data_IF_669031345339
#
_entry.id   IF_669031345339
#
_cell.length_a   1.000
_cell.length_b   1.000
_cell.length_c   1.000
_cell.angle_alpha   90.00
_cell.angle_beta   90.00
_cell.angle_gamma   90.00
#
_symmetry.space_group_name_H-M   'P 1'
#
loop_
_entity.id
_entity.type
_entity.pdbx_description
1 polymer ?
#
# COMPACT_ATOMS: atom_id res chain seq x y z
N UNK A 1 -12.12 -29.41 14.20
CA UNK A 1 -11.07 -28.39 14.83
C UNK A 1 -10.28 -27.99 14.98
N UNK A 2 -9.70 -26.91 14.24
CA UNK A 2 -8.02 -26.14 14.30
C UNK A 2 -7.73 -25.65 15.43
N UNK A 3 -6.35 -26.25 16.13
CA UNK A 3 -6.19 -25.65 17.30
C UNK A 3 -5.54 -24.51 17.20
N UNK A 4 -5.55 -23.45 17.83
CA UNK A 4 -4.70 -22.08 17.94
C UNK A 4 -3.02 -22.49 17.37
N UNK A 5 -2.58 -23.34 17.93
CA UNK A 5 -1.35 -23.11 17.58
C UNK A 5 -0.89 -23.72 16.00
N UNK A 6 -1.54 -24.81 15.32
CA UNK A 6 -2.15 -25.50 14.13
C UNK A 6 -2.25 -24.00 13.27
N UNK A 7 -3.46 -22.78 13.14
CA UNK A 7 -3.61 -21.73 12.44
C UNK A 7 -2.90 -20.71 12.79
N UNK A 8 -1.59 -20.64 13.35
CA UNK A 8 -0.48 -19.55 13.45
C UNK A 8 0.53 -20.20 12.99
N UNK A 9 0.82 -21.75 12.66
CA UNK A 9 2.07 -22.20 12.23
C UNK A 9 1.53 -22.30 11.26
N UNK A 10 0.42 -22.61 10.45
CA UNK A 10 -0.28 -22.49 8.84
C UNK A 10 0.07 -21.29 8.14
N UNK A 11 -0.37 -19.74 9.18
CA UNK A 11 0.33 -18.80 8.31
C UNK A 11 1.65 -18.25 7.96
N UNK A 12 2.37 -18.84 9.22
CA UNK A 12 4.13 -17.99 9.49
C UNK A 12 4.79 -19.34 8.23
N UNK A 13 3.58 -20.75 7.94
CA UNK A 13 4.60 -21.44 7.36
C UNK A 13 4.53 -21.15 5.82
N UNK A 14 3.47 -20.21 5.33
CA UNK A 14 2.84 -19.60 3.86
C UNK A 14 3.26 -18.56 3.21
N UNK A 15 3.49 -17.21 4.73
CA UNK A 15 4.33 -16.19 4.94
C UNK A 15 4.98 -15.42 5.82
N UNK A 16 5.39 -14.97 5.39
CA UNK A 16 6.63 -13.83 6.18
C UNK A 16 6.21 -12.32 5.88
N UNK A 17 6.70 -11.84 7.47
CA UNK A 17 6.57 -10.36 7.55
C UNK A 17 8.02 -9.46 7.11
N UNK A 18 7.84 -8.74 6.12
CA UNK A 18 8.98 -7.84 5.30
C UNK A 18 8.77 -6.52 6.30
N UNK A 19 9.82 -6.12 7.04
CA UNK A 19 9.22 -4.88 7.79
C UNK A 19 10.83 -3.58 6.37
N UNK A 20 9.83 -2.40 5.55
CA UNK A 20 10.53 -1.47 4.74
C UNK A 20 10.80 0.09 5.51
N UNK A 21 11.68 -0.16 5.98
CA UNK A 21 12.14 1.51 6.58
C UNK A 21 12.54 2.26 5.56
N UNK A 22 11.84 3.04 5.31
CA UNK A 22 12.64 4.44 4.33
C UNK A 22 12.44 5.87 5.70
N UNK A 23 13.44 6.22 5.30
CA UNK A 23 13.80 7.87 6.06
C UNK A 23 14.38 8.58 5.06
N UNK A 24 14.42 10.17 4.97
CA UNK A 24 14.38 10.62 3.95
C UNK A 24 14.54 11.92 5.25
N UNK A 25 15.51 13.22 4.57
CA UNK A 25 15.39 14.89 5.06
C UNK A 25 14.19 15.30 5.02
N UNK A 26 13.45 15.58 5.93
CA UNK A 26 12.69 16.51 6.15
C UNK A 26 13.39 18.70 5.75
N UNK A 27 12.11 18.47 4.56
CA UNK A 27 12.55 19.78 3.69
C UNK A 27 11.58 20.47 4.37
N UNK A 28 10.61 20.80 5.59
CA UNK A 28 9.94 21.94 6.02
C UNK A 28 10.32 22.06 7.30
N UNK A 29 10.38 23.36 7.59
CA UNK A 29 10.61 24.16 8.62
C UNK A 29 9.64 24.64 9.50
N UNK A 30 9.40 24.90 10.29
CA UNK A 30 8.25 25.72 11.27
C UNK A 30 8.77 27.36 11.12
N UNK A 31 8.34 28.24 10.55
CA UNK A 31 8.69 29.94 10.75
C UNK A 31 8.13 30.37 12.05
N UNK A 32 9.60 31.30 12.80
CA UNK A 32 8.93 31.93 14.32
C UNK A 32 7.74 32.87 13.73
N UNK A 33 7.20 32.56 14.32
CA UNK A 33 5.69 33.17 14.25
C UNK A 33 5.95 35.59 14.60
N UNK A 34 6.93 35.55 15.44
CA UNK A 34 7.23 36.91 15.26
C UNK A 34 7.85 37.95 13.84
N UNK A 35 8.15 37.08 12.84
CA UNK A 35 8.26 37.62 11.24
C UNK A 35 6.83 37.89 10.77
N UNK A 36 5.60 37.18 11.53
CA UNK A 36 4.75 37.77 10.73
C UNK A 36 3.57 38.91 11.19
N UNK A 37 3.52 39.76 10.29
CA UNK A 37 2.65 40.85 10.98
C UNK A 37 1.38 41.00 10.78
N UNK A 38 0.80 39.63 11.74
CA UNK A 38 -0.89 39.67 11.63
C UNK A 38 -1.19 39.65 13.18
N UNK A 39 -2.17 40.52 13.02
CA UNK A 39 -3.23 40.67 14.03
C UNK A 39 -4.24 39.30 14.84
N UNK A 40 -3.43 38.16 14.20
CA UNK A 40 -4.39 36.81 14.88
C UNK A 40 -3.62 36.34 16.02
N UNK A 41 -4.68 35.62 16.74
CA UNK A 41 -4.06 35.01 18.54
C UNK A 41 -2.92 33.84 17.30
N UNK A 42 -1.76 33.85 18.08
CA UNK A 42 -0.75 33.52 17.71
C UNK A 42 -0.62 31.95 17.84
N UNK A 43 -1.31 31.08 18.92
CA UNK A 43 -1.27 29.89 19.25
C UNK A 43 -1.95 29.34 18.09
N UNK A 44 -2.71 29.86 17.38
CA UNK A 44 -3.72 29.14 16.59
C UNK A 44 -3.29 28.81 14.89
N UNK A 45 -2.43 29.98 14.87
CA UNK A 45 -1.42 30.18 13.51
C UNK A 45 -0.31 29.03 13.32
N UNK A 46 0.03 28.54 12.67
CA UNK A 46 1.23 27.39 12.24
C UNK A 46 1.51 27.31 11.50
N UNK A 47 2.85 28.56 10.44
CA UNK A 47 3.33 28.77 9.51
C UNK A 47 4.61 27.75 9.63
N UNK A 48 4.76 27.40 8.19
CA UNK A 48 5.60 26.42 7.62
C UNK A 48 6.13 26.52 6.66
N UNK A 49 7.65 26.56 6.22
CA UNK A 49 8.42 26.86 4.78
C UNK A 49 8.88 25.74 4.34
N UNK A 50 8.97 25.70 2.84
CA UNK A 50 9.69 24.52 2.42
C UNK A 50 11.14 25.14 2.22
N UNK A 51 12.01 24.44 3.04
CA UNK A 51 13.72 25.16 2.79
C UNK A 51 14.56 24.81 1.31
N UNK A 52 13.77 23.26 0.96
CA UNK A 52 14.35 23.32 -0.45
C UNK A 52 12.83 22.66 -1.51
N UNK A 53 12.38 23.21 -2.37
CA UNK A 53 11.95 22.51 -3.36
C UNK A 53 12.22 22.57 -5.15
N UNK A 54 12.76 21.48 -4.82
CA UNK A 54 13.61 20.98 -6.34
C UNK A 54 13.20 19.81 -7.35
N UNK A 55 13.33 19.63 -8.14
CA UNK A 55 12.68 18.05 -8.81
C UNK A 55 13.30 17.09 -8.31
N UNK A 56 14.68 17.00 -7.88
CA UNK A 56 15.17 15.68 -7.68
C UNK A 56 14.89 15.22 -6.52
N UNK A 57 14.50 15.88 -5.03
CA UNK A 57 14.14 15.62 -4.05
C UNK A 57 12.58 14.98 -4.06
N UNK A 58 12.12 15.85 -5.07
CA UNK A 58 10.59 15.42 -5.97
C UNK A 58 10.32 13.60 -6.27
N UNK A 59 11.87 13.69 -7.25
CA UNK A 59 11.89 12.27 -7.89
C UNK A 59 11.85 10.99 -7.02
N UNK A 60 12.91 10.99 -6.14
CA UNK A 60 12.98 10.58 -4.95
C UNK A 60 11.69 10.00 -4.07
N UNK A 61 11.18 11.43 -3.40
CA UNK A 61 9.92 10.41 -3.10
C UNK A 61 8.78 9.98 -4.06
N UNK A 62 8.54 10.57 -5.03
CA UNK A 62 7.89 10.04 -6.06
C UNK A 62 7.94 8.22 -5.81
N UNK A 63 9.50 7.84 -6.46
CA UNK A 63 9.62 6.30 -6.04
C UNK A 63 9.99 6.36 -4.66
N UNK A 64 9.78 6.54 -4.06
CA UNK A 64 9.52 5.91 -2.27
C UNK A 64 7.74 5.95 -2.20
N UNK A 65 6.82 6.32 -2.91
CA UNK A 65 5.34 6.15 -2.89
C UNK A 65 5.21 5.34 -3.73
N UNK A 66 5.79 5.26 -5.07
CA UNK A 66 5.84 3.83 -5.90
C UNK A 66 6.34 2.67 -5.24
N UNK A 67 7.34 2.30 -4.67
CA UNK A 67 7.39 0.85 -3.88
C UNK A 67 6.66 0.90 -2.95
N UNK A 68 6.10 1.61 -2.07
CA UNK A 68 4.82 1.21 -1.25
C UNK A 68 3.22 0.37 -2.09
N UNK A 69 3.09 1.50 -3.04
CA UNK A 69 2.07 0.98 -3.82
C UNK A 69 2.43 -0.29 -4.73
N UNK A 70 3.89 -0.49 -5.30
CA UNK A 70 3.79 -1.64 -5.83
C UNK A 70 3.85 -2.90 -4.73
N UNK A 71 4.53 -2.79 -3.36
CA UNK A 71 4.48 -3.77 -2.32
C UNK A 71 2.68 -4.42 -1.95
N UNK A 72 1.86 -3.04 -2.00
CA UNK A 72 0.48 -3.82 -2.11
C UNK A 72 -0.14 -4.69 -2.58
N UNK A 73 0.14 -4.64 -3.85
CA UNK A 73 -0.04 -5.73 -5.10
C UNK A 73 0.50 -7.09 -4.88
N UNK A 74 1.74 -7.42 -4.25
CA UNK A 74 2.59 -8.95 -3.70
C UNK A 74 2.23 -8.93 -2.58
N UNK A 75 1.59 -8.19 -1.53
CA UNK A 75 1.42 -8.23 -0.06
C UNK A 75 -0.46 -8.95 0.20
N UNK A 76 -0.64 -9.25 1.36
CA UNK A 76 -1.93 -9.39 1.98
C UNK A 76 -2.15 -7.92 2.62
N UNK A 77 -3.28 -7.57 1.94
CA UNK A 77 -4.18 -6.17 3.26
C UNK A 77 -3.76 -6.49 4.33
N UNK A 78 -3.44 -5.89 5.33
CA UNK A 78 -3.15 -6.03 6.76
C UNK A 78 -3.33 -4.97 7.41
N UNK A 79 -3.89 -5.01 8.80
CA UNK A 79 -3.95 -3.93 9.53
C UNK A 79 -2.31 -3.87 10.92
N UNK A 80 -1.52 -4.00 10.00
CA UNK A 80 -0.09 -3.73 10.54
C UNK A 80 0.41 -2.60 10.57
N UNK A 81 1.59 -2.35 11.02
CA UNK A 81 1.90 -0.65 10.77
C UNK A 81 2.24 -0.81 9.84
N UNK A 82 1.96 0.78 9.41
CA UNK A 82 2.78 1.51 7.59
C UNK A 82 4.26 1.01 8.05
N UNK A 83 4.99 0.37 6.50
CA UNK A 83 6.45 -0.32 6.44
C UNK A 83 6.24 -1.99 6.51
N UNK A 84 5.68 -2.51 7.51
CA UNK A 84 5.56 -3.82 7.50
C UNK A 84 4.48 -4.37 6.71
N UNK A 85 5.02 -5.33 5.89
CA UNK A 85 3.99 -5.97 4.73
C UNK A 85 4.00 -7.35 5.17
N UNK A 86 3.16 -8.29 5.21
CA UNK A 86 2.92 -9.85 4.47
C UNK A 86 2.88 -10.11 3.47
N UNK A 87 3.72 -10.52 2.95
CA UNK A 87 4.12 -11.16 1.95
C UNK A 87 4.06 -12.83 1.64
N UNK A 88 3.45 -13.20 0.93
CA UNK A 88 3.53 -14.79 0.80
C UNK A 88 4.90 -15.25 0.17
N UNK A 89 5.08 -16.34 0.41
CA UNK A 89 6.24 -17.12 -0.03
C UNK A 89 6.40 -17.08 -1.20
N UNK A 90 5.28 -17.55 -1.96
CA UNK A 90 4.98 -17.83 -3.44
C UNK A 90 5.12 -16.63 -4.28
N UNK A 91 5.30 -15.15 -3.54
CA UNK A 91 6.33 -13.99 -4.22
C UNK A 91 7.25 -13.48 -3.75
N UNK A 92 7.79 -14.36 -2.54
CA UNK A 92 8.58 -13.98 -2.11
C UNK A 92 10.27 -13.23 -2.79
N UNK A 93 10.68 -14.34 -4.32
CA UNK A 93 11.50 -13.76 -4.85
C UNK A 93 10.84 -12.59 -5.55
N UNK A 94 10.08 -12.42 -6.45
CA UNK A 94 9.37 -11.22 -7.06
C UNK A 94 9.53 -10.23 -6.04
N UNK A 95 9.04 -10.52 -4.66
CA UNK A 95 9.28 -9.09 -3.83
C UNK A 95 10.88 -8.45 -3.49
N UNK A 96 11.54 -9.49 -3.19
CA UNK A 96 12.95 -8.97 -3.11
C UNK A 96 13.61 -8.18 -4.23
N UNK A 97 13.31 -9.25 -5.52
CA UNK A 97 13.60 -8.28 -6.82
C UNK A 97 13.13 -6.97 -7.02
N UNK A 98 11.70 -7.16 -6.71
CA UNK A 98 11.42 -5.14 -6.66
C UNK A 98 12.15 -4.78 -5.57
N UNK A 99 12.02 -5.28 -4.29
CA UNK A 99 12.97 -4.04 -3.47
C UNK A 99 14.71 -3.64 -3.62
N UNK A 100 15.21 -4.79 -4.54
CA UNK A 100 16.75 -4.94 -4.92
C UNK A 100 16.50 -3.65 -6.10
N UNK A 101 15.75 -3.72 -6.90
CA UNK A 101 15.60 -2.87 -8.09
C UNK A 101 15.30 -1.37 -7.78
N UNK A 102 14.59 -1.30 -6.34
CA UNK A 102 14.14 -0.21 -6.19
C UNK A 102 15.55 0.67 -4.69
N UNK A 103 15.74 -0.61 -4.42
CA UNK A 103 17.32 0.21 -3.89
C UNK A 103 18.15 0.89 -4.16
N UNK A 104 18.57 0.06 -5.45
CA UNK A 104 19.56 0.54 -6.75
C UNK A 104 18.80 2.19 -7.33
N UNK A 105 17.90 2.06 -7.85
CA UNK A 105 17.23 3.02 -8.37
C UNK A 105 17.34 4.47 -7.42
N UNK A 106 16.79 3.97 -6.01
CA UNK A 106 16.79 5.14 -4.77
C UNK A 106 18.38 5.76 -4.83
N UNK A 107 19.23 4.95 -4.31
CA UNK A 107 20.27 5.13 -4.27
C UNK A 107 21.34 6.31 -5.32
N UNK A 108 20.87 5.67 -6.87
CA UNK A 108 21.52 6.67 -7.59
C UNK A 108 20.38 7.99 -7.70
N UNK A 109 19.46 8.22 -7.54
CA UNK A 109 18.58 9.51 -7.09
C UNK A 109 19.00 10.24 -5.76
N UNK A 110 19.54 9.87 -4.75
CA UNK A 110 20.01 10.42 -3.59
C UNK A 110 21.38 10.64 -3.80
N UNK A 111 22.50 9.87 -4.60
CA UNK A 111 23.84 10.71 -4.98
C UNK A 111 23.51 12.01 -5.95
N UNK A 112 22.48 11.81 -6.96
CA UNK A 112 22.34 12.76 -7.44
C UNK A 112 21.72 13.97 -7.43
N UNK A 113 20.77 13.64 -6.08
CA UNK A 113 20.40 14.61 -5.58
C UNK A 113 21.56 15.49 -4.45
N UNK A 114 22.76 14.58 -4.16
CA UNK A 114 23.60 14.89 -2.90
C UNK A 114 24.55 16.14 -4.13
N UNK A 115 24.74 15.22 -5.01
CA UNK A 115 25.97 16.44 -5.94
C UNK A 115 25.01 17.42 -6.47
N UNK A 116 23.96 17.92 -6.58
CA UNK A 116 22.62 19.18 -6.92
C UNK A 116 22.50 19.94 -5.44
N UNK A 117 22.83 19.37 -4.09
CA UNK A 117 22.39 19.95 -2.88
C UNK A 117 22.87 21.27 -2.78
N UNK A 118 24.45 21.53 -2.85
CA UNK A 118 24.68 22.92 -2.34
C UNK A 118 24.43 24.24 -3.29
N UNK A 119 24.16 23.88 -4.82
CA UNK A 119 23.53 24.68 -5.65
C UNK A 119 22.05 25.09 -4.71
N UNK A 120 21.40 23.36 -4.82
CA UNK A 120 19.66 23.90 -4.28
C UNK A 120 19.43 25.06 -3.22
N UNK A 121 20.53 24.77 -1.98
CA UNK A 121 20.75 25.34 -0.87
C UNK A 121 21.41 26.94 -1.53
N UNK A 122 22.09 27.20 -2.70
CA UNK A 122 22.19 28.98 -2.83
C UNK A 122 21.29 29.07 -3.60
N UNK A 123 20.64 28.46 -4.53
CA UNK A 123 18.79 29.09 -5.12
C UNK A 123 18.03 29.45 -3.76
N UNK A 124 17.97 28.39 -2.85
CA UNK A 124 17.03 28.71 -1.74
C UNK A 124 17.24 29.83 -0.71
N UNK A 125 18.71 30.23 -0.37
CA UNK A 125 18.87 31.55 -0.26
C UNK A 125 18.36 32.90 -0.88
N UNK A 126 18.54 32.54 -1.69
CA UNK A 126 18.34 33.98 -2.52
C UNK A 126 16.46 33.76 -2.97
N UNK A 127 15.96 32.77 -2.56
CA UNK A 127 13.97 32.50 -2.36
C UNK A 127 13.71 32.89 -1.41
N UNK A 128 14.26 32.48 -0.41
CA UNK A 128 14.00 32.71 0.57
C UNK A 128 14.33 34.02 1.54
N UNK A 129 15.72 34.45 1.27
CA UNK A 129 15.46 36.09 1.85
C UNK A 129 15.64 35.73 3.38
N UNK A 130 14.99 36.62 3.79
CA UNK A 130 14.78 37.18 5.49
C UNK A 130 14.47 35.77 6.16
N UNK A 131 13.85 34.86 5.37
CA UNK A 131 13.61 33.64 5.61
C UNK A 131 14.58 32.73 5.61
N UNK A 132 15.86 32.75 5.23
CA UNK A 132 16.65 31.77 4.68
C UNK A 132 17.21 32.05 6.17
N UNK A 133 17.57 30.20 7.04
CA UNK A 133 18.22 29.98 8.10
C UNK A 133 19.50 29.17 7.77
N UNK A 134 20.66 29.26 7.47
CA UNK A 134 21.58 28.73 7.82
C UNK A 134 21.79 27.21 8.21
N UNK A 135 21.22 27.38 9.54
CA UNK A 135 21.06 25.85 10.47
C UNK A 135 20.28 24.99 9.86
N UNK A 136 19.39 25.60 8.97
CA UNK A 136 18.18 23.91 8.32
C UNK A 136 18.75 23.65 7.76
N UNK A 137 20.22 23.76 6.58
CA UNK A 137 20.72 23.30 5.68
C UNK A 137 22.41 22.55 6.44
N UNK A 138 21.90 21.55 6.99
CA UNK A 138 23.30 20.44 7.03
C UNK A 138 24.35 20.08 5.79
N UNK A 139 25.60 19.56 5.91
CA UNK A 139 26.50 19.64 5.42
C UNK A 139 25.93 17.98 4.91
N UNK A 140 26.63 18.09 3.55
CA UNK A 140 26.62 16.82 2.20
C UNK A 140 26.24 15.73 2.81
N UNK A 141 27.36 15.45 3.82
CA UNK A 141 27.63 13.78 4.18
C UNK A 141 26.27 13.72 5.27
N UNK A 142 26.03 14.49 6.03
CA UNK A 142 24.57 15.21 7.37
C UNK A 142 23.15 14.26 5.81
N UNK A 143 22.95 15.25 4.93
CA UNK A 143 22.46 14.67 4.08
C UNK A 143 22.01 13.47 3.61
N UNK A 144 23.19 13.01 2.76
CA UNK A 144 23.48 11.73 2.46
C UNK A 144 22.98 10.64 3.57
N UNK A 145 23.44 10.54 4.97
CA UNK A 145 23.23 9.81 5.88
C UNK A 145 21.59 10.11 6.49
N UNK A 146 21.32 11.20 6.27
CA UNK A 146 19.62 11.67 6.61
C UNK A 146 18.50 10.51 5.25
N UNK A 147 18.95 9.66 4.19
CA UNK A 147 18.28 8.98 4.02
C UNK A 147 18.16 7.43 4.11
N UNK A 148 17.61 6.67 4.82
CA UNK A 148 17.64 5.50 5.50
C UNK A 148 16.87 4.58 4.48
N UNK A 149 17.75 3.41 4.43
CA UNK A 149 16.53 2.60 3.71
C UNK A 149 17.35 1.12 4.37
N UNK A 150 16.38 0.43 5.24
CA UNK A 150 16.37 -1.07 5.81
C UNK A 150 15.53 -1.71 5.36
N UNK A 151 15.62 -3.07 5.01
CA UNK A 151 14.64 -4.56 4.89
C UNK A 151 15.07 -5.32 5.39
N UNK A 152 13.98 -5.79 6.06
CA UNK A 152 14.28 -6.66 7.19
C UNK A 152 13.07 -8.00 6.69
N UNK A 153 13.42 -8.92 6.59
CA UNK A 153 12.14 -10.31 6.58
C UNK A 153 12.28 -10.86 7.88
N UNK A 154 10.86 -10.97 8.64
CA UNK A 154 10.75 -11.60 9.97
C UNK A 154 9.84 -12.55 9.71
N UNK A 155 10.11 -13.53 10.46
CA UNK A 155 9.18 -14.74 10.81
C UNK A 155 9.06 -14.76 12.40
N UNK A 156 7.46 -15.40 12.63
CA UNK A 156 7.40 -15.29 14.11
C UNK A 156 7.01 -16.58 14.17
N UNK A 157 7.96 -16.79 15.03
CA UNK A 157 8.37 -18.17 16.17
C UNK A 157 7.64 -17.97 17.34
N UNK A 158 6.77 -18.59 17.77
CA UNK A 158 6.98 -18.21 19.64
C UNK A 158 7.72 -18.95 20.26
N UNK A 159 8.81 -18.56 20.90
CA UNK A 159 9.77 -18.58 21.70
C UNK A 159 9.39 -20.17 22.56
N UNK A 160 10.06 -21.13 21.73
CA UNK A 160 10.11 -22.09 23.15
C UNK A 160 10.78 -22.17 24.24
N UNK A 161 11.51 -20.83 24.84
CA UNK A 161 11.59 -20.29 26.17
C UNK A 161 10.36 -19.81 26.92
N UNK A 162 9.09 -19.83 26.58
CA UNK A 162 7.86 -19.58 27.04
C UNK A 162 7.21 -20.72 27.88
N UNK A 163 7.12 -22.02 27.25
CA UNK A 163 7.28 -23.49 28.03
C UNK A 163 7.63 -23.28 28.97
N UNK A 164 8.75 -22.63 29.04
CA UNK A 164 9.46 -23.18 30.35
C UNK A 164 9.17 -22.10 31.77
N UNK A 165 8.50 -21.08 31.37
CA UNK A 165 8.49 -19.89 32.15
C UNK A 165 6.89 -19.91 32.85
N UNK A 166 5.57 -20.53 32.10
CA UNK A 166 4.67 -20.57 33.02
C UNK A 166 3.16 -21.26 31.87
N UNK A 167 2.69 -22.63 32.04
CA UNK A 167 1.67 -23.41 31.55
C UNK A 167 0.95 -22.28 31.43
N UNK A 168 0.33 -21.75 32.02
CA UNK A 168 -0.83 -20.35 32.23
C UNK A 168 -0.50 -19.34 30.95
N UNK A 169 0.98 -18.87 30.60
CA UNK A 169 0.79 -18.14 30.14
C UNK A 169 1.06 -18.20 28.88
N UNK A 170 1.76 -19.59 28.61
CA UNK A 170 1.60 -19.93 26.83
C UNK A 170 0.30 -19.85 26.60
N UNK A 171 -0.78 -21.07 27.25
CA UNK A 171 -2.11 -20.85 26.83
C UNK A 171 -3.00 -19.71 26.23
N UNK A 172 -2.83 -18.50 27.46
CA UNK A 172 -2.97 -17.40 26.97
C UNK A 172 -2.40 -16.68 25.80
N UNK A 173 -1.52 -17.15 25.97
CA UNK A 173 -1.01 -16.05 24.64
C UNK A 173 -0.73 -17.05 23.45
N UNK A 174 -0.86 -17.82 23.38
CA UNK A 174 -1.44 -18.76 22.14
C UNK A 174 -2.81 -18.74 21.61
N UNK A 175 -3.83 -18.26 22.60
CA UNK A 175 -4.99 -18.14 21.74
C UNK A 175 -5.19 -16.60 21.61
N UNK A 176 -4.39 -15.83 22.21
CA UNK A 176 -4.17 -14.21 21.99
C UNK A 176 -3.62 -14.15 20.72
N UNK A 177 -2.51 -14.96 20.12
CA UNK A 177 -1.93 -14.68 19.32
C UNK A 177 -2.78 -15.15 17.78
N UNK A 178 -3.61 -16.21 18.32
CA UNK A 178 -4.18 -17.04 17.69
C UNK A 178 -5.28 -15.91 16.62
N UNK A 179 -6.26 -15.88 18.13
CA UNK A 179 -7.35 -14.97 17.82
C UNK A 179 -6.97 -13.83 17.02
N UNK A 180 -6.01 -13.12 17.16
CA UNK A 180 -5.16 -11.95 16.17
C UNK A 180 -5.13 -12.81 14.99
N UNK A 181 -4.34 -13.75 14.53
CA UNK A 181 -4.07 -14.12 13.04
C UNK A 181 -5.31 -14.22 12.49
N UNK A 182 -6.44 -14.91 12.73
CA UNK A 182 -7.84 -15.33 12.49
C UNK A 182 -8.33 -13.74 11.98
N UNK A 183 -8.33 -13.08 12.92
CA UNK A 183 -8.82 -11.47 12.80
C UNK A 183 -8.14 -11.01 11.10
N UNK A 184 -6.81 -11.06 11.21
CA UNK A 184 -5.89 -10.56 10.08
C UNK A 184 -6.62 -11.27 8.83
N UNK A 185 -6.52 -12.72 8.74
CA UNK A 185 -6.97 -13.45 7.80
C UNK A 185 -8.78 -12.46 7.56
N UNK A 186 -9.53 -12.85 8.26
CA UNK A 186 -10.70 -12.16 7.70
C UNK A 186 -10.38 -10.72 7.51
N UNK A 187 -9.79 -9.98 7.94
CA UNK A 187 -9.80 -8.51 7.35
C UNK A 187 -8.99 -8.05 6.07
N UNK A 188 -7.84 -9.40 5.87
CA UNK A 188 -7.12 -9.74 4.45
C UNK A 188 -8.23 -9.88 3.29
N UNK A 189 -8.80 -11.21 3.66
CA UNK A 189 -10.07 -11.39 3.22
C UNK A 189 -10.97 -10.74 2.41
N UNK A 190 -11.74 -9.75 3.86
CA UNK A 190 -12.61 -8.44 3.17
C UNK A 190 -12.00 -7.30 2.48
N UNK A 191 -10.67 -6.87 2.34
CA UNK A 191 -9.80 -5.76 1.66
C UNK A 191 -9.55 -6.64 0.57
N UNK A 192 -9.55 -8.07 0.01
CA UNK A 192 -9.08 -8.83 -1.08
C UNK A 192 -10.77 -8.65 -1.99
N UNK A 193 -11.38 -8.69 -1.03
CA UNK A 193 -13.46 -8.66 -1.90
C UNK A 193 -13.19 -6.90 -2.31
N UNK A 194 -13.08 -6.27 -1.68
CA UNK A 194 -13.12 -4.51 -1.62
C UNK A 194 -12.23 -4.53 -2.95
N UNK A 195 -11.18 -4.86 -2.90
CA UNK A 195 -10.35 -4.64 -3.76
C UNK A 195 -10.68 -5.20 -4.93
N UNK A 196 -11.07 -6.09 -5.25
CA UNK A 196 -11.71 -7.00 -6.57
C UNK A 196 -13.05 -6.28 -6.90
N UNK A 197 -13.75 -5.65 -5.87
CA UNK A 197 -14.77 -4.89 -6.27
C UNK A 197 -14.70 -3.48 -7.11
N UNK A 198 -13.77 -2.62 -6.49
CA UNK A 198 -13.00 -1.30 -6.88
C UNK A 198 -12.49 -1.41 -8.33
N UNK A 199 -11.67 -2.93 -8.59
CA UNK A 199 -11.30 -2.95 -9.66
C UNK A 199 -12.29 -3.24 -10.74
N UNK A 200 -12.97 -4.13 -10.74
CA UNK A 200 -14.37 -4.49 -11.24
C UNK A 200 -15.07 -2.99 -11.71
N UNK A 201 -15.58 -2.48 -10.87
CA UNK A 201 -16.22 -0.95 -10.73
C UNK A 201 -15.60 -0.23 -11.77
N UNK A 202 -14.33 0.07 -11.46
CA UNK A 202 -13.32 0.89 -12.26
C UNK A 202 -13.33 0.53 -13.95
N UNK A 203 -13.58 -0.83 -14.55
CA UNK A 203 -13.11 -1.43 -15.52
C UNK A 203 -15.08 -0.92 -16.64
N UNK A 204 -16.03 -1.57 -15.34
CA UNK A 204 -17.45 -0.69 -15.79
C UNK A 204 -17.85 0.46 -16.33
N UNK A 205 -16.84 1.39 -14.81
CA UNK A 205 -17.19 2.72 -15.19
C UNK A 205 -16.74 3.34 -16.00
N UNK A 206 -15.18 2.60 -17.01
CA UNK A 206 -14.82 2.81 -17.90
C UNK A 206 -15.37 2.49 -19.08
N UNK A 207 -15.92 1.65 -19.22
CA UNK A 207 -16.87 1.00 -20.56
C UNK A 207 -18.05 1.54 -20.72
N UNK A 208 -18.87 2.01 -19.65
CA UNK A 208 -19.71 2.77 -19.91
C UNK A 208 -20.20 4.27 -20.52
N UNK A 209 -20.27 4.33 -21.41
CA UNK A 209 -21.02 5.77 -21.94
C UNK A 209 -21.15 6.75 -20.99
N UNK A 210 -20.51 8.26 -20.89
CA UNK A 210 -21.36 9.15 -20.38
C UNK A 210 -22.81 9.27 -20.53
N UNK A 211 -23.54 10.03 -19.18
CA UNK A 211 -24.93 10.47 -19.47
C UNK A 211 -25.00 11.57 -20.60
N UNK A 212 -24.27 11.93 -21.31
CA UNK A 212 -24.00 12.76 -22.94
C UNK A 212 -23.78 11.95 -24.07
N UNK A 213 -23.89 10.59 -23.72
CA UNK A 213 -23.38 9.71 -25.07
C UNK A 213 -21.88 9.46 -25.08
N UNK A 214 -20.99 9.95 -24.69
CA UNK A 214 -19.85 10.06 -24.99
C UNK A 214 -18.75 8.99 -24.15
N UNK A 215 -18.26 8.63 -24.98
CA UNK A 215 -16.98 7.41 -24.51
C UNK A 215 -16.44 7.68 -23.33
N UNK A 216 -15.93 7.57 -22.33
CA UNK A 216 -14.82 8.12 -21.52
C UNK A 216 -13.54 7.21 -21.96
N UNK A 217 -12.65 8.20 -21.18
CA UNK A 217 -10.92 7.49 -21.92
C UNK A 217 -10.75 6.52 -21.03
N UNK A 218 -10.73 5.12 -21.78
CA UNK A 218 -10.29 3.74 -21.60
C UNK A 218 -8.53 3.53 -21.54
N UNK A 219 -8.28 3.41 -20.65
CA UNK A 219 -6.86 3.32 -20.52
C UNK A 219 -6.42 1.77 -20.33
N UNK A 220 -5.53 1.17 -21.41
CA UNK A 220 -4.86 0.23 -20.96
C UNK A 220 -4.67 -0.54 -19.65
N UNK A 221 -4.09 0.50 -19.07
CA UNK A 221 -3.68 0.09 -17.28
C UNK A 221 -4.84 -0.10 -16.54
N UNK A 222 -6.28 0.16 -17.04
CA UNK A 222 -7.69 -0.66 -16.25
C UNK A 222 -7.67 -2.28 -16.43
N UNK A 223 -7.31 -2.61 -18.01
CA UNK A 223 -7.49 -4.08 -17.98
C UNK A 223 -6.00 -4.59 -17.15
N UNK A 224 -5.07 -4.04 -16.95
CA UNK A 224 -3.53 -4.40 -16.74
C UNK A 224 -3.46 -4.69 -15.25
N UNK A 225 -4.51 -3.52 -14.44
CA UNK A 225 -4.42 -3.50 -12.68
C UNK A 225 -5.59 -4.56 -12.38
N UNK A 226 -6.18 -4.83 -13.38
CA UNK A 226 -7.44 -6.24 -13.04
C UNK A 226 -6.56 -7.28 -13.18
N UNK A 227 -5.95 -7.71 -14.41
CA UNK A 227 -5.74 -9.03 -14.84
C UNK A 227 -3.91 -8.82 -13.69
N UNK A 228 -3.46 -7.99 -13.34
CA UNK A 228 -2.24 -8.46 -11.98
C UNK A 228 -2.69 -8.36 -11.02
N UNK A 229 -3.74 -7.88 -10.43
CA UNK A 229 -5.17 -8.53 -9.32
C UNK A 229 -5.32 -10.06 -9.40
N UNK A 230 -5.90 -10.48 -10.33
CA UNK A 230 -6.28 -11.55 -10.74
C UNK A 230 -5.14 -12.88 -10.49
N UNK A 231 -3.95 -12.71 -10.98
CA UNK A 231 -3.05 -13.19 -11.42
C UNK A 231 -2.06 -13.77 -9.99
N UNK A 232 -2.17 -12.79 -8.82
CA UNK A 232 -1.37 -12.81 -7.93
C UNK A 232 -2.55 -13.37 -6.85
N UNK A 233 -3.64 -13.47 -7.30
CA UNK A 233 -4.70 -13.67 -6.40
C UNK A 233 -4.05 -15.06 -5.56
N UNK A 234 -3.62 -16.19 -5.84
CA UNK A 234 -3.86 -17.24 -6.10
C UNK A 234 -2.96 -17.83 -4.59
N UNK A 235 -2.04 -16.45 -4.65
CA UNK A 235 -0.63 -16.69 -4.22
C UNK A 235 -1.32 -15.75 -2.61
N UNK A 236 -1.95 -15.05 -2.94
CA UNK A 236 -2.27 -14.04 -1.69
C UNK A 236 -3.95 -14.57 -0.88
N UNK A 237 -4.67 -15.56 -1.26
CA UNK A 237 -5.22 -16.01 -1.05
C UNK A 237 -5.31 -17.32 0.20
N UNK A 238 -4.35 -16.91 1.54
CA UNK A 238 -4.23 -17.60 2.31
C UNK A 238 -5.54 -17.84 3.64
N UNK A 239 -6.02 -17.07 3.36
CA UNK A 239 -7.46 -17.14 3.64
C UNK A 239 -8.24 -18.59 3.38
N UNK A 240 -7.83 -19.53 2.42
CA UNK A 240 -9.08 -20.02 1.36
C UNK A 240 -10.32 -19.52 1.34
N UNK A 241 -10.19 -18.20 0.50
CA UNK A 241 -11.98 -17.73 0.42
C UNK A 241 -12.07 -18.26 -1.01
N UNK A 242 -12.81 -19.40 -0.95
CA UNK A 242 -13.17 -20.17 -2.23
C UNK A 242 -14.29 -19.46 -3.07
N UNK A 243 -14.78 -18.32 -2.03
CA UNK A 243 -16.70 -17.75 -2.97
C UNK A 243 -15.65 -16.89 -3.94
N UNK A 244 -14.41 -16.28 -3.28
CA UNK A 244 -13.84 -15.08 -4.27
C UNK A 244 -12.96 -16.24 -5.34
N UNK A 245 -12.83 -17.01 -4.72
CA UNK A 245 -11.63 -17.81 -6.03
C UNK A 245 -12.74 -18.18 -7.09
N UNK A 246 -13.63 -18.09 -6.86
CA UNK A 246 -14.76 -18.63 -8.11
C UNK A 246 -14.95 -17.51 -9.06
N UNK A 247 -15.09 -16.07 -8.35
CA UNK A 247 -15.12 -14.92 -9.09
C UNK A 247 -14.02 -14.36 -9.82
N UNK A 248 -12.83 -14.45 -8.92
CA UNK A 248 -11.30 -14.77 -9.56
C UNK A 248 -11.55 -15.36 -11.20
N UNK A 249 -11.69 -16.99 -10.94
CA UNK A 249 -11.75 -17.96 -12.24
C UNK A 249 -12.40 -17.50 -13.39
N UNK A 250 -13.63 -16.73 -12.77
CA UNK A 250 -14.85 -16.66 -14.00
C UNK A 250 -14.29 -14.84 -14.64
N UNK A 251 -13.84 -14.18 -13.93
CA UNK A 251 -12.72 -12.71 -14.12
C UNK A 251 -11.83 -13.25 -15.10
N UNK A 252 -10.80 -14.21 -14.62
CA UNK A 252 -10.03 -14.85 -15.43
C UNK A 252 -10.42 -15.64 -16.72
N UNK A 253 -11.30 -15.75 -17.20
CA UNK A 253 -11.88 -17.08 -18.15
C UNK A 253 -12.51 -15.48 -18.86
N UNK A 254 -13.15 -14.65 -18.42
CA UNK A 254 -13.92 -13.54 -19.07
C UNK A 254 -12.35 -12.57 -19.95
N UNK A 255 -11.46 -12.38 -19.41
CA UNK A 255 -10.36 -11.49 -19.93
C UNK A 255 -9.52 -12.17 -20.77
N UNK A 256 -9.31 -14.19 -20.52
CA UNK A 256 -8.75 -14.52 -21.36
C UNK A 256 -8.55 -14.27 -22.75
N UNK A 257 -7.55 -13.58 -23.16
CA UNK A 257 -7.37 -13.48 -25.05
C UNK A 257 -8.04 -12.59 -25.47
N UNK A 258 -8.35 -11.82 -24.39
CA UNK A 258 -8.87 -9.89 -24.57
C UNK A 258 -7.67 -9.48 -24.38
N UNK A 259 -7.48 -8.45 -25.96
CA UNK A 259 -6.46 -7.41 -25.41
C UNK A 259 -7.25 -6.04 -25.44
N UNK A 260 -6.50 -5.44 -24.53
CA UNK A 260 -7.11 -4.14 -24.16
C UNK A 260 -7.85 -2.92 -25.27
N UNK A 261 -6.61 -3.23 -26.20
CA UNK A 261 -7.26 -2.54 -27.89
C UNK A 261 -7.91 -2.65 -27.84
N UNK A 262 -8.94 -4.22 -28.18
CA UNK A 262 -9.61 -4.81 -29.02
C UNK A 262 -10.76 -4.33 -27.93
N UNK A 263 -11.09 -4.55 -26.40
CA UNK A 263 -12.03 -3.86 -25.46
C UNK A 263 -12.22 -2.51 -25.68
N UNK A 264 -11.02 -1.65 -26.46
CA UNK A 264 -11.46 -0.08 -26.58
C UNK A 264 -12.44 0.28 -27.88
N UNK A 265 -11.89 -0.47 -29.41
CA UNK A 265 -12.12 -0.78 -30.92
C UNK A 265 -13.52 -1.21 -30.74
N UNK A 266 -13.80 -2.35 -30.20
CA UNK A 266 -14.62 -2.88 -30.69
C UNK A 266 -16.11 -3.02 -29.66
N UNK A 267 -17.34 -2.42 -29.68
CA UNK A 267 -18.50 -2.41 -28.97
C UNK A 267 -18.62 -3.95 -28.91
N UNK A 268 -18.43 -4.62 -29.81
CA UNK A 268 -19.25 -6.24 -29.35
C UNK A 268 -18.53 -6.50 -27.83
N UNK A 269 -17.37 -6.56 -28.08
CA UNK A 269 -16.40 -7.28 -27.33
C UNK A 269 -16.55 -6.21 -25.53
N UNK A 270 -16.84 -5.24 -25.75
CA UNK A 270 -16.68 -4.46 -24.74
C UNK A 270 -17.79 -4.27 -24.08
N UNK A 271 -19.28 -4.80 -24.60
CA UNK A 271 -20.43 -5.25 -24.36
C UNK A 271 -20.48 -6.36 -23.09
N UNK A 272 -19.74 -7.69 -24.31
CA UNK A 272 -19.52 -9.10 -23.27
C UNK A 272 -18.49 -8.29 -22.29
N UNK A 273 -17.47 -8.06 -22.11
CA UNK A 273 -16.63 -8.13 -21.10
C UNK A 273 -17.36 -6.87 -19.66
N UNK A 274 -18.50 -5.47 -20.16
CA UNK A 274 -19.23 -4.96 -19.38
C UNK A 274 -20.26 -5.91 -18.50
N UNK A 275 -21.21 -6.72 -19.04
CA UNK A 275 -22.15 -7.59 -19.15
C UNK A 275 -21.60 -8.58 -17.79
N UNK A 276 -20.29 -9.42 -18.11
CA UNK A 276 -20.10 -10.35 -17.56
C UNK A 276 -19.27 -10.09 -16.22
N UNK A 277 -18.68 -8.89 -16.39
CA UNK A 277 -18.20 -7.70 -14.88
C UNK A 277 -19.58 -7.00 -14.48
N UNK A 278 -20.82 -7.36 -14.77
CA UNK A 278 -21.68 -6.91 -13.90
C UNK A 278 -22.08 -8.13 -12.93
N UNK A 279 -22.31 -8.87 -13.93
CA UNK A 279 -22.81 -10.13 -13.24
C UNK A 279 -21.66 -10.67 -12.31
N UNK A 280 -20.37 -10.82 -12.21
CA UNK A 280 -19.20 -10.91 -11.27
C UNK A 280 -19.51 -10.02 -10.36
N UNK A 281 -19.64 -9.08 -10.51
CA UNK A 281 -19.86 -7.60 -9.33
C UNK A 281 -21.35 -7.70 -8.82
N UNK A 282 -22.46 -8.08 -9.02
CA UNK A 282 -23.38 -8.89 -8.54
C UNK A 282 -23.23 -9.78 -7.62
N UNK A 283 -22.26 -10.57 -8.09
CA UNK A 283 -22.04 -11.66 -7.06
C UNK A 283 -21.22 -11.50 -5.40
N UNK A 284 -20.09 -10.56 -6.12
CA UNK A 284 -19.41 -9.75 -5.24
C UNK A 284 -20.11 -8.77 -4.34
N UNK A 285 -21.12 -8.48 -4.60
CA UNK A 285 -21.76 -7.41 -3.53
C UNK A 285 -22.84 -8.34 -2.83
N UNK A 286 -23.25 -9.77 -2.85
CA UNK A 286 -23.69 -10.37 -2.38
C UNK A 286 -22.96 -10.97 -1.56
N UNK A 287 -21.42 -11.22 -1.64
CA UNK A 287 -20.26 -12.04 -0.52
C UNK A 287 -19.90 -10.81 0.54
N UNK A 288 -20.51 -9.05 0.18
CA UNK A 288 -20.15 -7.86 1.06
C UNK A 288 -21.26 -7.62 1.51
N UNK A 289 -22.55 -8.46 1.61
CA UNK A 289 -23.74 -7.87 2.55
C UNK A 289 -24.10 -8.65 3.69
N UNK A 290 -23.68 -9.50 3.58
CA UNK A 290 -23.45 -11.05 4.86
C UNK A 290 -22.94 -10.19 5.85
N UNK A 291 -21.94 -8.76 6.10
CA UNK A 291 -21.25 -8.20 7.87
C UNK A 291 -22.29 -7.83 8.16
N UNK A 292 -22.98 -8.11 9.29
CA UNK A 292 -23.78 -7.43 10.19
C UNK A 292 -22.87 -6.03 10.55
N UNK A 293 -23.80 -4.98 10.46
CA UNK A 293 -22.56 -3.70 10.27
C UNK A 293 -22.56 -3.54 12.15
N UNK A 294 -21.47 -3.08 12.34
CA UNK A 294 -21.06 -2.86 13.66
C UNK A 294 -22.37 -1.53 14.32
N UNK A 295 -22.86 -2.20 14.35
CA UNK A 295 -24.01 -1.45 15.55
C UNK A 295 -22.69 -0.56 17.00
N UNK A 296 -22.50 0.50 17.15
CA UNK A 296 -21.54 1.31 17.90
C UNK A 296 -22.89 1.17 19.07
N UNK A 297 -23.05 1.03 19.87
CA UNK A 297 -23.84 0.70 21.03
C UNK A 297 -23.30 1.76 22.20
N UNK A 298 -22.99 2.72 21.65
CA UNK A 298 -22.95 3.92 23.13
C UNK A 298 -23.92 3.87 24.30
N UNK A 299 -22.87 3.04 24.84
CA UNK A 299 -23.71 2.98 26.17
C UNK A 299 -23.14 3.82 26.82
N UNK A 300 -24.41 4.97 27.17
CA UNK A 300 -24.64 6.42 27.37
C UNK A 300 -24.66 6.33 29.36
N UNK A 301 -23.26 6.40 29.65
CA UNK A 301 -23.43 7.04 31.38
C UNK A 301 -23.09 8.45 31.24
#
# INVERSE_FOLDING_TARGET
>A
MDTPQATLSALWKNAVCLVLTLRKLGIKRTVRQDVLAVETDRALVKVTKAILACPEFKEITKLDAQIRKRLSSYTLPSSLRPGIYLVPNALLEEVDELITNFKEKRESLIDYFVQVYPQRREEAQLKLADLYNPADYPDVDTVKAGFLFECQYLTFDLPGTLSALSERLLTRETDNVSQKVRQMLEEAKTTLREAMAELVDHLMERLTPSANGKTKTFKASTVTNLMDFLNRFDARNLSQDLDLQKLVDQAKGLLSGMEPARIRTDESVATVVREGMRAIKSQLDALMVEKPSRVYALEDE
#
